data_IF_946104860007
#
_entry.id   IF_946104860007
#
_cell.length_a   1.000
_cell.length_b   1.000
_cell.length_c   1.000
_cell.angle_alpha   90.00
_cell.angle_beta   90.00
_cell.angle_gamma   90.00
#
_symmetry.space_group_name_H-M   'P 1'
#
loop_
_entity.id
_entity.type
_entity.pdbx_description
1 polymer ?
#
# COMPACT_ATOMS: atom_id res chain seq x y z
N UNK A 1 12.18 -17.51 12.75
CA UNK A 1 10.97 -17.66 12.55
C UNK A 1 10.87 -16.69 11.80
N UNK A 2 10.83 -16.81 10.48
CA UNK A 2 10.26 -15.89 9.14
C UNK A 2 8.96 -15.58 9.36
N UNK A 3 8.65 -14.57 10.16
CA UNK A 3 7.08 -14.06 10.11
C UNK A 3 6.63 -13.69 8.82
N UNK A 4 5.81 -14.57 7.74
CA UNK A 4 5.04 -13.89 6.91
C UNK A 4 4.04 -13.08 7.29
N UNK A 5 4.52 -11.55 7.33
CA UNK A 5 3.63 -10.42 7.04
C UNK A 5 2.90 -10.15 6.56
N UNK A 6 1.47 -10.38 6.08
CA UNK A 6 0.70 -10.09 4.96
C UNK A 6 1.15 -8.67 4.67
N UNK A 7 1.28 -7.79 3.79
CA UNK A 7 1.73 -6.51 3.06
C UNK A 7 0.27 -6.52 2.31
N UNK A 8 -0.11 -5.40 2.95
CA UNK A 8 -1.11 -4.35 2.80
C UNK A 8 -0.25 -4.13 1.58
N UNK A 9 -0.08 -4.64 0.10
CA UNK A 9 0.47 -4.04 -0.98
C UNK A 9 -1.08 -2.95 -1.68
N UNK A 10 -0.60 -1.26 -0.92
CA UNK A 10 -1.17 -0.50 -1.63
C UNK A 10 -0.52 0.19 -3.08
N UNK A 11 0.03 -0.21 -3.29
CA UNK A 11 0.01 -0.21 -5.09
C UNK A 11 0.23 -1.43 -6.03
N UNK A 12 -0.71 -1.81 -6.44
CA UNK A 12 -1.03 -2.57 -7.69
C UNK A 12 -0.17 -2.48 -8.91
N UNK A 13 0.49 -1.25 -9.18
CA UNK A 13 1.10 -0.42 -10.35
C UNK A 13 2.01 -0.44 -10.70
N UNK A 14 2.97 -1.31 -9.82
CA UNK A 14 4.19 -1.99 -10.54
C UNK A 14 3.95 -2.97 -11.47
N UNK A 15 4.62 -2.85 -12.16
CA UNK A 15 5.06 -4.33 -13.38
C UNK A 15 4.86 -5.29 -12.30
N UNK A 16 3.52 -6.32 -12.49
CA UNK A 16 3.65 -7.62 -11.59
C UNK A 16 4.31 -8.62 -12.14
N UNK A 17 5.21 -8.02 -12.87
CA UNK A 17 5.75 -9.11 -13.69
C UNK A 17 7.73 -9.13 -13.20
N UNK A 18 7.99 -8.37 -12.20
CA UNK A 18 9.51 -8.68 -11.62
C UNK A 18 9.20 -9.06 -10.74
N UNK A 19 10.50 -9.84 -10.33
CA UNK A 19 10.70 -10.60 -9.41
C UNK A 19 11.26 -9.14 -8.04
N UNK A 20 11.12 -9.36 -6.74
CA UNK A 20 11.92 -8.33 -6.11
C UNK A 20 12.20 -9.47 -4.54
N UNK A 21 13.28 -9.06 -4.22
CA UNK A 21 13.63 -9.25 -2.53
C UNK A 21 13.35 -8.27 -1.56
N UNK A 22 12.76 -8.35 -0.79
CA UNK A 22 12.12 -7.59 0.49
C UNK A 22 12.84 -7.72 2.14
N UNK A 23 12.82 -7.75 2.51
CA UNK A 23 13.35 -7.04 3.52
C UNK A 23 12.47 -6.52 4.47
N UNK A 24 11.85 -6.63 5.57
CA UNK A 24 10.88 -5.54 6.70
C UNK A 24 11.32 -5.96 8.22
N UNK A 25 11.67 -4.95 9.28
CA UNK A 25 11.97 -5.10 10.33
C UNK A 25 10.94 -3.81 10.93
N UNK A 26 10.13 -4.50 11.82
CA UNK A 26 9.04 -4.23 13.21
C UNK A 26 10.39 -3.65 13.98
N UNK A 27 10.75 -2.14 13.98
CA UNK A 27 11.57 -1.95 15.64
C UNK A 27 10.66 -1.38 16.69
N UNK A 28 9.27 -1.02 16.02
CA UNK A 28 8.77 -0.44 17.18
C UNK A 28 7.21 -1.35 17.34
N UNK A 29 6.76 -1.48 18.64
CA UNK A 29 5.44 -2.27 18.76
C UNK A 29 5.31 -1.91 20.15
N UNK A 30 3.61 -0.93 20.23
CA UNK A 30 3.19 -0.79 21.58
C UNK A 30 1.59 -1.24 21.34
N UNK A 31 1.26 -2.24 22.20
CA UNK A 31 -0.11 -3.17 22.44
C UNK A 31 -0.85 -2.58 23.35
N UNK A 32 -1.71 -1.39 23.16
CA UNK A 32 -2.96 -1.03 24.24
C UNK A 32 -3.88 -1.54 24.25
N UNK A 33 -4.14 -2.76 24.11
CA UNK A 33 -5.00 -3.85 24.45
C UNK A 33 -5.28 -4.85 23.88
N UNK A 34 -6.47 -5.53 23.70
CA UNK A 34 -6.36 -7.25 23.06
C UNK A 34 -6.27 -6.81 21.46
N UNK A 35 -6.73 -5.73 21.41
CA UNK A 35 -6.95 -5.38 19.50
C UNK A 35 -6.43 -4.03 19.29
N UNK A 36 -6.12 -3.03 20.38
CA UNK A 36 -5.72 -2.18 20.15
C UNK A 36 -3.73 -2.12 19.72
N UNK A 37 -3.33 -2.14 19.02
CA UNK A 37 -1.95 -1.73 18.72
C UNK A 37 -1.51 -0.45 18.05
N UNK A 38 -0.16 0.17 18.02
CA UNK A 38 0.79 0.77 17.34
C UNK A 38 2.09 -0.02 17.11
N UNK A 39 2.57 -0.05 15.88
CA UNK A 39 3.68 -0.70 15.10
C UNK A 39 4.36 0.40 14.24
N UNK A 40 5.67 0.43 14.60
CA UNK A 40 6.29 1.18 13.08
C UNK A 40 7.62 -0.09 12.54
N UNK A 41 7.50 -0.06 11.43
CA UNK A 41 8.78 -0.29 10.78
C UNK A 41 9.44 0.25 9.44
N UNK A 42 10.54 -0.34 9.31
CA UNK A 42 11.22 0.04 8.16
C UNK A 42 11.39 -1.24 6.81
N UNK A 43 11.47 -1.42 5.68
CA UNK A 43 11.19 -1.79 4.93
C UNK A 43 12.18 -1.82 3.89
N UNK A 44 12.52 -2.13 2.97
CA UNK A 44 13.36 -2.23 1.95
C UNK A 44 13.94 -3.64 0.88
N UNK A 45 14.65 -3.70 -0.11
CA UNK A 45 14.68 -4.39 -1.43
C UNK A 45 15.68 -3.80 -2.54
N UNK A 46 15.12 -4.72 -3.36
CA UNK A 46 15.54 -4.52 -4.22
C UNK A 46 14.92 -5.38 -5.47
N UNK A 47 14.21 -4.76 -6.15
CA UNK A 47 13.66 -5.18 -7.26
C UNK A 47 14.51 -5.56 -8.66
N UNK A 48 14.30 -6.72 -9.38
CA UNK A 48 15.15 -7.79 -10.30
C UNK A 48 14.74 -7.35 -11.59
N UNK A 49 14.40 -6.14 -12.38
CA UNK A 49 14.39 -6.08 -14.04
C UNK A 49 15.51 -6.02 -14.43
N UNK A 50 15.58 -5.30 -15.79
CA UNK A 50 17.07 -5.15 -16.32
C UNK A 50 17.85 -4.70 -16.17
N UNK A 51 17.87 -3.53 -14.40
CA UNK A 51 18.47 -3.25 -13.86
C UNK A 51 18.32 -4.15 -12.53
N UNK A 52 19.04 -3.54 -11.28
CA UNK A 52 18.86 -3.82 -9.61
C UNK A 52 18.57 -2.72 -8.76
N UNK A 53 17.12 -2.21 -8.29
CA UNK A 53 16.48 -1.21 -8.25
C UNK A 53 16.32 -1.42 -7.18
N UNK A 54 16.78 -0.36 -6.15
CA UNK A 54 16.77 -0.25 -4.64
C UNK A 54 15.33 0.44 -4.39
N UNK A 55 14.81 0.09 -3.29
CA UNK A 55 13.64 0.79 -2.77
C UNK A 55 14.16 0.96 -0.85
N UNK A 56 13.60 1.60 -0.33
CA UNK A 56 13.14 1.67 1.11
C UNK A 56 12.07 2.27 1.68
N UNK A 57 11.83 1.77 2.47
CA UNK A 57 10.18 2.69 3.10
C UNK A 57 9.99 2.54 4.44
N UNK A 58 9.46 3.24 5.26
CA UNK A 58 8.34 3.58 6.54
C UNK A 58 7.55 3.37 6.21
N UNK A 59 6.78 2.52 7.31
CA UNK A 59 5.57 2.26 7.57
C UNK A 59 5.16 2.45 9.33
N UNK A 60 3.86 3.51 9.39
CA UNK A 60 3.20 3.49 10.88
C UNK A 60 1.63 2.99 10.45
N UNK A 61 1.27 1.92 11.38
CA UNK A 61 0.14 1.65 11.88
C UNK A 61 -0.10 1.05 13.07
N UNK A 62 -1.26 2.23 13.06
CA UNK A 62 -2.29 2.24 14.74
C UNK A 62 -3.44 1.36 14.29
N UNK A 63 -3.57 0.91 15.61
CA UNK A 63 -5.49 0.19 15.50
C UNK A 63 -5.86 0.72 16.73
N UNK A 64 -7.33 1.38 16.85
CA UNK A 64 -7.68 1.63 18.25
C UNK A 64 -9.16 1.49 17.81
N UNK A 65 -9.26 0.50 18.39
CA UNK A 65 -11.15 0.20 18.85
C UNK A 65 -11.37 -0.15 17.29
N UNK A 66 -11.93 0.81 16.38
CA UNK A 66 -12.96 0.40 15.83
C UNK A 66 -12.19 1.11 14.14
N UNK A 67 -11.12 1.70 14.94
CA UNK A 67 -10.47 2.86 13.83
C UNK A 67 -8.93 2.12 13.54
N UNK A 68 -8.48 1.94 11.76
CA UNK A 68 -7.54 1.35 11.49
C UNK A 68 -6.80 2.82 10.86
N UNK A 69 -5.68 2.92 11.19
CA UNK A 69 -4.84 3.83 10.57
C UNK A 69 -3.15 3.72 9.78
N UNK A 70 -3.18 3.76 8.66
CA UNK A 70 -1.62 3.15 7.93
C UNK A 70 -1.25 4.63 7.53
N UNK A 71 0.81 4.83 7.56
CA UNK A 71 1.04 5.73 7.05
C UNK A 71 2.38 5.19 6.72
N UNK A 72 2.35 5.19 5.36
CA UNK A 72 3.89 5.15 4.39
C UNK A 72 3.97 6.17 3.83
N UNK A 73 5.75 6.00 3.97
CA UNK A 73 6.58 6.66 2.64
C UNK A 73 7.64 5.70 2.27
N UNK A 74 7.89 5.72 1.30
CA UNK A 74 8.97 5.05 0.34
C UNK A 74 9.46 5.65 -0.89
N UNK A 75 10.99 5.28 -1.06
CA UNK A 75 11.78 6.16 -2.39
C UNK A 75 11.69 4.98 -2.65
N UNK A 76 12.30 5.01 -4.13
CA UNK A 76 12.91 3.77 -5.31
C UNK A 76 13.48 4.49 -6.37
N UNK A 77 14.50 3.50 -6.60
CA UNK A 77 15.41 4.20 -7.76
C UNK A 77 14.31 4.17 -9.24
N UNK A 78 14.37 5.23 -10.09
CA UNK A 78 13.51 5.30 -10.98
C UNK A 78 13.93 4.56 -12.49
N UNK A 79 13.52 3.51 -12.48
CA UNK A 79 13.78 3.11 -13.95
C UNK A 79 13.28 3.64 -15.35
N UNK A 80 13.77 3.60 -16.77
CA UNK A 80 13.47 3.83 -17.53
C UNK A 80 12.64 2.79 -18.78
N UNK A 81 11.49 2.75 -19.20
CA UNK A 81 10.59 1.59 -19.72
C UNK A 81 11.19 1.43 -20.87
N UNK A 82 11.72 0.10 -21.31
CA UNK A 82 12.19 -0.12 -21.87
C UNK A 82 11.24 0.01 -23.41
N UNK A 83 10.16 -0.27 -23.48
CA UNK A 83 9.55 -0.62 -24.61
C UNK A 83 7.99 -0.16 -24.31
N UNK A 84 8.11 1.67 -24.67
CA UNK A 84 6.99 2.72 -24.98
C UNK A 84 6.96 3.95 -23.58
N UNK A 85 6.28 4.79 -23.86
CA UNK A 85 5.87 5.74 -23.05
C UNK A 85 5.78 5.41 -21.84
N UNK A 86 5.96 5.73 -20.53
CA UNK A 86 5.56 5.01 -19.22
C UNK A 86 4.20 5.30 -18.99
N UNK A 87 3.44 4.27 -18.20
CA UNK A 87 2.22 4.15 -18.13
C UNK A 87 2.05 4.93 -16.07
N UNK A 88 3.10 4.00 -15.90
CA UNK A 88 2.96 4.04 -14.25
C UNK A 88 4.22 5.00 -13.60
N UNK A 89 3.86 5.20 -12.70
CA UNK A 89 4.92 5.97 -11.68
C UNK A 89 6.07 5.14 -11.00
N UNK A 90 7.33 5.99 -11.51
CA UNK A 90 8.47 5.49 -11.57
C UNK A 90 9.15 4.71 -12.62
N UNK A 91 8.81 4.64 -13.72
CA UNK A 91 9.18 4.51 -15.22
C UNK A 91 9.48 4.91 -16.23
N UNK A 92 9.50 6.59 -15.92
CA UNK A 92 10.19 7.56 -16.50
C UNK A 92 11.34 7.84 -16.23
N UNK A 93 12.13 7.18 -16.02
CA UNK A 93 13.74 6.90 -15.45
C UNK A 93 14.05 7.94 -14.26
N UNK A 94 12.95 8.53 -13.55
CA UNK A 94 13.25 9.27 -12.41
C UNK A 94 12.58 8.54 -11.41
N UNK A 95 13.80 8.82 -10.10
CA UNK A 95 13.21 8.48 -8.71
C UNK A 95 11.77 8.72 -8.12
N UNK A 96 11.33 7.36 -7.51
CA UNK A 96 10.08 7.72 -7.20
C UNK A 96 9.79 8.11 -5.34
N UNK A 97 9.31 8.53 -5.19
CA UNK A 97 8.95 9.31 -3.80
C UNK A 97 7.04 8.35 -3.30
N UNK A 98 7.19 7.84 -2.64
CA UNK A 98 5.80 7.88 -2.45
C UNK A 98 4.77 7.87 -1.10
N UNK A 99 4.23 8.69 -0.63
CA UNK A 99 3.59 9.22 0.46
C UNK A 99 2.27 7.94 0.50
N UNK A 100 2.09 7.32 1.21
CA UNK A 100 0.39 6.29 1.17
C UNK A 100 -0.10 6.13 2.52
N UNK A 101 -1.53 6.59 2.38
CA UNK A 101 -2.10 6.46 4.03
C UNK A 101 -3.61 5.78 3.66
N UNK A 102 -4.00 5.53 4.65
CA UNK A 102 -5.16 4.45 4.66
C UNK A 102 -5.79 4.83 5.95
N UNK A 103 -6.62 4.72 6.19
CA UNK A 103 -7.74 5.13 7.28
C UNK A 103 -8.82 3.87 6.93
N UNK A 104 -8.76 2.97 8.16
CA UNK A 104 -10.29 1.87 8.30
C UNK A 104 -11.17 2.17 9.60
N UNK A 105 -12.35 1.73 8.85
CA UNK A 105 -13.47 1.69 10.31
C UNK A 105 -13.94 0.46 9.97
N UNK A 106 -13.93 -0.45 11.16
CA UNK A 106 -14.46 -1.39 11.31
C UNK A 106 -16.15 -1.58 11.46
N UNK A 107 -17.11 -1.74 10.50
CA UNK A 107 -18.83 -1.65 10.37
C UNK A 107 -19.47 -3.13 11.04
N UNK A 108 -18.28 -4.03 11.15
CA UNK A 108 -18.74 -5.14 11.62
C UNK A 108 -17.77 -6.05 12.13
N UNK A 109 -17.88 -7.27 13.30
CA UNK A 109 -19.10 -6.59 14.71
C UNK A 109 -18.27 -5.49 14.97
N UNK A 110 -19.05 -4.77 15.69
CA UNK A 110 -19.11 -3.55 16.94
C UNK A 110 -18.11 -3.87 17.90
N UNK A 111 -18.43 -5.26 18.75
CA UNK A 111 -16.82 -5.50 19.49
C UNK A 111 -16.74 -7.21 18.81
N UNK A 112 -15.43 -7.63 19.24
CA UNK A 112 -14.71 -8.97 18.94
C UNK A 112 -15.53 -9.70 19.93
N UNK A 113 -15.77 -10.96 19.70
CA UNK A 113 -16.58 -11.85 20.58
C UNK A 113 -16.35 -12.84 20.21
N UNK A 114 -15.87 -14.33 21.18
CA UNK A 114 -15.54 -15.80 20.90
C UNK A 114 -16.50 -16.13 19.50
N UNK A 115 -17.84 -15.66 18.90
CA UNK A 115 -18.26 -15.89 17.86
C UNK A 115 -18.03 -15.26 16.51
N UNK A 116 -17.51 -14.00 16.82
CA UNK A 116 -16.44 -13.51 16.05
C UNK A 116 -15.81 -14.43 14.70
N UNK A 117 -16.57 -14.09 13.54
CA UNK A 117 -15.47 -15.13 12.38
C UNK A 117 -15.27 -14.44 11.44
N UNK A 118 -15.40 -13.25 10.84
CA UNK A 118 -15.19 -12.37 10.28
C UNK A 118 -15.15 -10.72 10.65
N UNK A 119 -14.78 -9.69 9.86
CA UNK A 119 -14.86 -8.20 9.87
C UNK A 119 -15.25 -7.79 8.12
N UNK A 120 -15.76 -6.88 9.04
CA UNK A 120 -16.23 -5.72 7.51
C UNK A 120 -15.73 -4.20 8.03
N UNK A 121 -15.07 -3.40 7.18
CA UNK A 121 -14.57 -2.40 7.23
C UNK A 121 -14.76 -1.16 5.91
N UNK A 122 -15.08 -0.20 6.04
CA UNK A 122 -15.12 0.74 5.09
C UNK A 122 -13.58 1.22 5.29
N UNK A 123 -13.23 1.39 4.20
CA UNK A 123 -11.31 1.65 3.99
C UNK A 123 -11.60 3.71 2.99
N UNK A 124 -10.56 4.29 3.22
CA UNK A 124 -10.40 5.28 2.41
C UNK A 124 -8.98 5.35 2.66
N UNK A 125 -8.31 5.44 1.16
CA UNK A 125 -6.91 5.31 1.02
C UNK A 125 -6.53 6.50 -0.20
N UNK A 126 -5.25 7.00 0.20
CA UNK A 126 -4.86 8.79 0.01
C UNK A 126 -3.11 7.88 -0.86
N UNK A 127 -2.82 8.35 -2.26
CA UNK A 127 -1.45 8.17 -2.32
C UNK A 127 -1.41 9.49 -3.28
N UNK A 128 0.08 9.36 -3.28
CA UNK A 128 0.50 10.61 -3.70
C UNK A 128 2.35 10.38 -3.92
N UNK A 129 2.17 9.84 -5.16
CA UNK A 129 3.51 9.39 -5.93
C UNK A 129 4.32 11.16 -6.27
N UNK A 130 5.45 11.08 -6.29
CA UNK A 130 6.17 12.25 -6.69
C UNK A 130 7.57 11.48 -7.77
N UNK A 131 7.66 11.84 -8.95
CA UNK A 131 9.01 11.76 -9.48
C UNK A 131 9.68 12.69 -9.48
N UNK A 132 11.11 12.26 -9.10
CA UNK A 132 12.16 13.17 -9.41
C UNK A 132 12.43 14.33 -10.64
N UNK A 133 11.08 13.75 -11.74
CA UNK A 133 11.02 14.96 -13.04
C UNK A 133 10.01 16.07 -12.78
N UNK A 134 9.76 15.70 -11.46
CA UNK A 134 8.73 16.74 -11.69
C UNK A 134 7.45 15.99 -11.47
N UNK A 135 6.73 14.97 -12.16
CA UNK A 135 5.80 14.41 -12.07
C UNK A 135 5.13 14.21 -10.70
N UNK A 136 3.73 14.20 -10.47
CA UNK A 136 3.13 13.55 -8.93
C UNK A 136 1.52 13.64 -9.57
N UNK A 137 1.18 13.20 -8.70
CA UNK A 137 -0.35 12.18 -8.77
C UNK A 137 -1.41 12.43 -7.55
N UNK A 138 -1.79 12.90 -6.69
CA UNK A 138 -3.07 12.83 -5.88
C UNK A 138 -3.79 12.17 -6.05
N UNK A 139 -4.27 10.60 -5.32
CA UNK A 139 -5.47 9.88 -5.55
C UNK A 139 -6.08 9.81 -4.58
N UNK A 140 -7.52 9.98 -3.73
CA UNK A 140 -8.15 8.90 -3.17
C UNK A 140 -8.60 8.08 -3.81
N UNK A 141 -9.17 7.34 -2.45
CA UNK A 141 -9.68 5.84 -2.69
C UNK A 141 -10.46 5.09 -1.64
N UNK A 142 -11.44 5.73 -1.88
CA UNK A 142 -13.00 4.79 -1.00
C UNK A 142 -12.87 3.65 -1.22
N UNK A 143 -13.34 2.36 -0.34
CA UNK A 143 -13.24 1.06 -0.73
C UNK A 143 -13.72 0.54 1.22
N UNK A 144 -13.81 -0.98 0.68
CA UNK A 144 -14.53 -2.06 1.39
C UNK A 144 -12.99 -3.16 1.51
N UNK A 145 -12.84 -3.28 2.83
CA UNK A 145 -12.31 -4.41 3.23
C UNK A 145 -13.62 -5.52 4.12
N UNK A 146 -12.91 -7.05 3.29
CA UNK A 146 -13.55 -8.02 4.11
C UNK A 146 -12.83 -9.02 5.01
N UNK A 147 -12.66 -9.41 6.22
CA UNK A 147 -11.45 -9.82 6.90
C UNK A 147 -12.56 -11.05 7.39
N UNK A 148 -11.75 -12.57 6.75
CA UNK A 148 -12.43 -13.25 7.42
C UNK A 148 -11.28 -14.59 8.01
N UNK A 149 -11.60 -15.57 9.37
CA UNK A 149 -10.57 -16.67 9.44
C UNK A 149 -9.53 -16.85 8.42
N UNK A 150 -8.87 -17.16 6.85
CA UNK A 150 -8.71 -17.71 5.89
C UNK A 150 -8.50 -16.72 4.84
N UNK A 151 -9.66 -15.66 4.71
CA UNK A 151 -9.42 -15.26 3.04
C UNK A 151 -9.61 -13.75 3.45
N UNK A 152 -9.24 -12.77 2.95
CA UNK A 152 -9.42 -10.99 3.20
C UNK A 152 -9.58 -10.72 1.75
N UNK A 153 -10.39 -10.04 1.48
CA UNK A 153 -10.68 -9.34 -0.13
C UNK A 153 -11.16 -7.79 0.06
N UNK A 154 -10.45 -7.37 -0.75
CA UNK A 154 -10.81 -5.77 -0.40
C UNK A 154 -11.00 -5.19 -1.97
N UNK A 155 -11.79 -3.89 -2.35
CA UNK A 155 -12.35 -3.05 -3.53
C UNK A 155 -12.00 -1.88 -2.93
N UNK A 156 -11.26 -0.95 -3.60
CA UNK A 156 -11.27 0.50 -3.87
C UNK A 156 -10.91 0.99 -5.05
N UNK A 157 -12.12 2.29 -5.18
CA UNK A 157 -11.91 2.99 -6.45
C UNK A 157 -11.41 4.17 -6.29
N UNK A 158 -10.42 4.33 -6.94
CA UNK A 158 -9.26 5.08 -6.80
C UNK A 158 -9.38 6.03 -8.16
N UNK A 159 -9.75 7.35 -7.51
CA UNK A 159 -9.65 8.90 -8.07
C UNK A 159 -9.10 9.77 -7.86
N UNK A 160 -8.01 10.04 -9.25
CA UNK A 160 -7.10 11.49 -9.15
C UNK A 160 -7.88 13.01 -8.62
N UNK A 161 -7.26 13.65 -7.43
CA UNK A 161 -7.46 14.51 -6.92
C UNK A 161 -7.49 15.75 -7.62
N UNK A 162 -5.95 15.56 -7.53
CA UNK A 162 -5.11 16.57 -8.27
C UNK A 162 -3.72 15.80 -9.20
N UNK A 163 -3.51 16.41 -10.50
CA UNK A 163 -2.56 15.56 -10.83
C UNK A 163 -1.56 16.88 -11.57
N UNK A 164 -0.05 16.56 -11.77
CA UNK A 164 0.70 17.74 -12.46
C UNK A 164 1.63 16.34 -13.66
N UNK A 165 1.49 15.99 -14.68
CA UNK A 165 2.31 14.83 -15.09
C UNK A 165 2.36 15.33 -16.58
N UNK A 166 3.43 15.12 -17.09
CA UNK A 166 4.20 15.20 -18.17
C UNK A 166 4.76 14.27 -19.43
N UNK A 167 5.33 13.26 -18.72
CA UNK A 167 6.25 12.49 -18.68
C UNK A 167 5.73 10.64 -18.85
N UNK A 168 4.27 10.54 -18.38
CA UNK A 168 3.82 9.37 -18.14
C UNK A 168 2.21 10.23 -18.61
N UNK A 169 1.40 8.63 -18.51
CA UNK A 169 -0.10 8.62 -18.93
C UNK A 169 -1.08 9.50 -17.61
N UNK A 170 -2.10 10.14 -17.54
CA UNK A 170 -2.88 10.34 -16.77
C UNK A 170 -3.44 9.26 -16.30
N UNK A 171 -4.19 9.39 -14.98
CA UNK A 171 -4.87 8.21 -14.54
C UNK A 171 -6.61 8.99 -14.61
N UNK A 172 -7.16 8.56 -14.78
CA UNK A 172 -8.32 8.82 -15.03
C UNK A 172 -9.57 7.95 -13.79
N UNK A 173 -9.08 7.66 -13.99
CA UNK A 173 -10.17 6.28 -12.31
C UNK A 173 -8.93 5.24 -12.18
N UNK A 174 -9.39 4.47 -11.55
CA UNK A 174 -9.09 3.20 -11.45
C UNK A 174 -9.38 1.95 -10.36
N UNK A 175 -9.45 0.51 -10.41
CA UNK A 175 -10.10 0.12 -9.40
C UNK A 175 -9.03 -1.15 -9.02
N UNK A 176 -8.93 -1.10 -7.75
CA UNK A 176 -8.39 -2.45 -7.27
C UNK A 176 -9.05 -3.16 -6.28
N UNK A 177 -8.76 -4.06 -6.60
CA UNK A 177 -9.06 -5.49 -6.12
C UNK A 177 -8.10 -6.00 -5.35
N UNK A 178 -8.21 -6.70 -4.60
CA UNK A 178 -7.13 -7.38 -3.54
C UNK A 178 -7.69 -8.73 -2.87
N UNK A 179 -7.26 -10.28 -3.36
CA UNK A 179 -7.57 -11.36 -2.18
C UNK A 179 -6.65 -11.66 -1.58
N UNK A 180 -6.09 -12.09 -0.26
CA UNK A 180 -5.40 -12.91 0.48
C UNK A 180 -5.81 -13.98 1.24
N UNK A 181 -5.01 -14.98 1.18
CA UNK A 181 -5.32 -16.01 2.31
C UNK A 181 -4.40 -16.15 3.68
N UNK A 182 -4.92 -16.34 4.20
CA UNK A 182 -4.66 -16.14 5.89
C UNK A 182 -4.60 -17.32 6.41
N UNK A 183 -3.33 -17.16 7.30
CA UNK A 183 -2.58 -18.64 7.43
C UNK A 183 -2.04 -18.46 9.37
#
# INVERSE_FOLDING_TARGET
MLKFETSLNFDDRKSQHDPHLMFKHRFYRKDLGIISTERMAVYGGVDFDDNLDPFLGLVYTKIDGRWGTNLGISWETGEVANDGPPILAGHAGADLWKLQSSVLYRLFPEDYSTTSNHAWYATVETSLPYEENGDWEWTLGPGILYEGRRHAFEANLRIPVQQDINHRAETEWALAIGWRTLF
#
